data_IF_292727466371
#
_entry.id   IF_292727466371
#
_cell.length_a   1.000
_cell.length_b   1.000
_cell.length_c   1.000
_cell.angle_alpha   90.00
_cell.angle_beta   90.00
_cell.angle_gamma   90.00
#
_symmetry.space_group_name_H-M   'P 1'
#
loop_
_entity.id
_entity.type
_entity.pdbx_description
1 polymer ?
#
# COMPACT_ATOMS: atom_id res chain seq x y z
N UNK A 1 -10.42 10.26 14.30
CA UNK A 1 -9.68 9.21 13.53
C UNK A 1 -8.35 9.14 13.86
N UNK A 2 -7.17 8.14 14.67
CA UNK A 2 -6.37 8.10 14.61
C UNK A 2 -5.51 7.66 13.87
N UNK A 3 -4.24 8.12 13.56
CA UNK A 3 -3.09 8.14 12.93
C UNK A 3 -2.02 7.56 13.53
N UNK A 4 -1.76 6.32 13.53
CA UNK A 4 -0.58 5.88 13.94
C UNK A 4 0.68 5.76 13.39
N UNK A 5 1.81 6.11 13.37
CA UNK A 5 2.96 6.00 12.29
C UNK A 5 3.95 5.66 13.57
N UNK A 6 3.69 4.47 13.50
CA UNK A 6 5.39 3.34 13.62
C UNK A 6 6.14 3.99 13.03
N UNK A 7 7.56 4.24 13.53
CA UNK A 7 9.19 4.30 13.36
C UNK A 7 9.63 3.07 13.83
N UNK A 8 10.03 2.03 13.32
CA UNK A 8 11.24 1.08 13.61
C UNK A 8 12.11 1.27 13.12
N UNK A 9 13.02 2.37 13.33
CA UNK A 9 14.29 2.34 12.74
C UNK A 9 15.19 1.74 11.56
N UNK A 10 14.44 1.38 10.36
CA UNK A 10 14.83 1.04 9.04
C UNK A 10 13.92 0.64 8.16
N UNK A 11 13.01 1.01 8.40
CA UNK A 11 11.72 0.70 7.46
C UNK A 11 10.65 1.43 7.26
N UNK A 12 10.51 2.16 6.54
CA UNK A 12 9.32 2.96 6.17
C UNK A 12 8.57 2.38 5.63
N UNK A 13 7.26 2.71 6.33
CA UNK A 13 5.47 2.35 5.97
C UNK A 13 4.60 3.06 5.81
N UNK A 14 3.66 2.75 4.87
CA UNK A 14 2.26 3.65 5.15
C UNK A 14 1.06 2.73 5.31
N UNK A 15 0.57 3.14 6.80
CA UNK A 15 -0.89 2.23 7.01
C UNK A 15 -1.90 3.12 6.76
N UNK A 16 -2.67 2.37 6.94
CA UNK A 16 -4.29 3.35 6.57
C UNK A 16 -5.74 1.99 6.48
N UNK A 17 -6.67 2.74 6.76
CA UNK A 17 -7.75 1.55 7.22
C UNK A 17 -8.23 1.71 5.17
N UNK A 18 -8.44 0.98 4.47
CA UNK A 18 -9.57 0.71 3.46
C UNK A 18 -10.33 -0.38 3.33
N UNK A 19 -11.33 -0.33 2.47
CA UNK A 19 -12.20 -1.19 1.84
C UNK A 19 -12.21 -1.91 1.03
N UNK A 20 -11.82 -3.42 1.28
CA UNK A 20 -11.57 -4.08 -0.36
C UNK A 20 -12.69 -5.57 0.27
N UNK A 21 -13.35 -5.67 -1.20
CA UNK A 21 -14.36 -6.92 -0.85
C UNK A 21 -15.78 -6.62 -0.08
N UNK A 22 -16.12 -5.14 -0.09
CA UNK A 22 -16.92 -5.09 0.89
C UNK A 22 -16.55 -4.51 2.24
N UNK A 23 -15.50 -5.52 2.69
CA UNK A 23 -15.23 -5.45 4.26
C UNK A 23 -13.60 -4.26 4.59
N UNK A 24 -13.84 -3.58 5.69
CA UNK A 24 -12.68 -3.01 6.25
C UNK A 24 -11.22 -4.01 6.61
N UNK A 25 -10.18 -3.40 6.12
CA UNK A 25 -9.03 -3.81 6.63
C UNK A 25 -7.39 -3.43 6.60
N UNK A 26 -7.34 -3.55 7.66
CA UNK A 26 -5.48 -2.33 8.26
C UNK A 26 -4.77 -2.96 6.72
N UNK A 27 -4.57 -1.79 5.89
CA UNK A 27 -3.50 -2.11 5.26
C UNK A 27 -2.17 -1.09 5.20
N UNK A 28 -1.16 -1.85 5.00
CA UNK A 28 0.26 -1.60 5.00
C UNK A 28 1.05 -1.86 4.05
N UNK A 29 1.76 -0.41 3.66
CA UNK A 29 2.23 -0.71 2.53
C UNK A 29 3.71 -0.46 2.88
N UNK A 30 4.72 -1.46 2.70
CA UNK A 30 5.85 -1.61 3.32
C UNK A 30 6.98 -0.96 2.28
N UNK A 31 7.77 -0.10 2.20
CA UNK A 31 8.95 0.32 1.45
C UNK A 31 9.93 -0.98 1.26
N UNK A 32 9.91 -1.00 -0.19
CA UNK A 32 11.46 -1.84 -0.34
C UNK A 32 12.24 -1.03 -1.39
N UNK A 33 13.41 -1.95 -1.87
CA UNK A 33 14.29 -1.27 -2.63
C UNK A 33 13.54 -0.11 -3.98
N UNK A 34 12.72 -0.63 -4.25
CA UNK A 34 11.94 -0.17 -5.79
C UNK A 34 10.50 -0.27 -5.71
N UNK A 35 10.09 -0.90 -4.64
CA UNK A 35 8.69 -1.05 -4.63
C UNK A 35 8.05 -0.87 -3.32
N UNK A 36 7.19 -1.32 -3.02
CA UNK A 36 6.03 -1.20 -1.83
C UNK A 36 5.51 -2.33 -1.90
N UNK A 37 5.60 -3.30 -0.56
CA UNK A 37 5.30 -4.28 -0.13
C UNK A 37 3.67 -4.45 0.48
N UNK A 38 2.52 -5.24 0.02
CA UNK A 38 1.25 -4.76 0.61
C UNK A 38 0.66 -5.61 1.40
N UNK A 39 0.25 -5.22 3.03
CA UNK A 39 -0.49 -5.95 3.55
C UNK A 39 -1.61 -6.12 3.77
N UNK A 40 -2.66 -6.93 4.14
CA UNK A 40 -4.07 -6.57 4.43
C UNK A 40 -3.98 -6.91 5.80
N UNK A 41 -4.45 -6.33 6.65
CA UNK A 41 -4.67 -7.36 8.40
C UNK A 41 -2.94 -8.42 8.54
N UNK A 42 -2.22 -7.71 8.34
CA UNK A 42 -0.42 -8.33 8.49
C UNK A 42 -0.34 -9.95 7.33
N UNK A 43 -1.18 -9.94 6.71
CA UNK A 43 -1.64 -10.85 5.57
C UNK A 43 -0.98 -10.08 4.29
N UNK A 44 0.36 -10.74 3.31
CA UNK A 44 0.55 -10.05 2.56
C UNK A 44 0.18 -9.96 0.87
N UNK A 45 -0.57 -9.30 -0.12
CA UNK A 45 -1.59 -9.30 -0.73
C UNK A 45 -0.70 -8.74 -2.03
N UNK A 46 0.34 -8.06 -1.92
CA UNK A 46 0.51 -7.69 -3.65
C UNK A 46 2.02 -6.99 -3.57
N UNK A 47 3.08 -6.86 -4.39
CA UNK A 47 4.11 -6.00 -4.44
C UNK A 47 3.80 -5.05 -5.40
N UNK A 48 4.01 -3.41 -5.32
CA UNK A 48 3.53 -2.61 -6.34
C UNK A 48 4.77 -1.64 -6.53
N UNK A 49 4.48 -0.98 -7.06
CA UNK A 49 6.00 -0.31 -8.27
C UNK A 49 5.14 0.97 -8.68
N UNK A 50 5.82 2.39 -8.90
CA UNK A 50 5.38 3.27 -9.83
C UNK A 50 6.17 3.29 -11.04
N UNK A 51 4.86 3.23 -12.14
CA UNK A 51 5.44 3.41 -13.72
C UNK A 51 4.81 4.95 -14.31
N UNK A 52 5.57 5.49 -14.67
CA UNK A 52 5.57 6.99 -15.07
C UNK A 52 4.81 6.85 -16.38
N UNK A 53 4.20 6.04 -17.08
CA UNK A 53 3.54 5.86 -17.86
C UNK A 53 1.73 5.39 -17.65
N UNK A 54 2.10 4.86 -16.67
CA UNK A 54 0.49 3.72 -15.95
C UNK A 54 0.65 4.30 -14.41
N UNK A 55 1.57 4.99 -13.75
CA UNK A 55 1.32 5.17 -12.61
C UNK A 55 1.42 3.95 -11.30
N UNK A 56 0.75 3.79 -10.21
CA UNK A 56 0.74 2.66 -9.73
C UNK A 56 0.28 1.34 -10.26
N UNK A 57 1.10 0.47 -10.43
CA UNK A 57 0.93 -1.13 -11.45
C UNK A 57 1.14 -1.96 -9.81
N UNK A 58 0.86 -3.16 -9.67
CA UNK A 58 0.56 -4.69 -9.21
C UNK A 58 1.93 -5.46 -9.84
N UNK A 59 2.89 -5.46 -9.37
CA UNK A 59 4.17 -6.66 -10.08
C UNK A 59 3.91 -7.80 -9.75
N UNK A 60 3.57 -8.14 -8.89
CA UNK A 60 3.34 -9.46 -8.08
C UNK A 60 2.22 -9.78 -7.05
N UNK A 61 1.48 -11.28 -6.42
CA UNK A 61 0.69 -11.53 -5.26
C UNK A 61 -0.35 -11.55 -5.89
N UNK A 62 -1.58 -11.71 -5.35
CA UNK A 62 -3.24 -11.44 -5.01
C UNK A 62 -3.28 -10.73 -6.15
N UNK A 63 -4.56 -10.64 -7.64
CA UNK A 63 -4.59 -9.82 -8.44
C UNK A 63 -5.71 -8.74 -7.39
N UNK A 64 -5.06 -7.59 -7.01
CA UNK A 64 -6.37 -6.75 -7.21
C UNK A 64 -6.84 -5.86 -7.97
N UNK A 65 -8.22 -5.51 -7.40
CA UNK A 65 -8.78 -4.69 -8.17
C UNK A 65 -7.83 -3.35 -8.99
N UNK A 66 -8.22 -2.50 -10.11
CA UNK A 66 -7.02 -1.77 -10.08
C UNK A 66 -7.56 -0.19 -9.38
N UNK A 67 -9.10 -0.20 -8.98
CA UNK A 67 -9.75 0.92 -8.04
C UNK A 67 -8.77 0.20 -6.84
N UNK A 68 -8.68 -0.51 -6.20
CA UNK A 68 -7.65 -0.69 -4.89
C UNK A 68 -6.33 0.02 -5.02
N UNK A 69 -5.54 -0.71 -6.00
CA UNK A 69 -4.40 -0.14 -6.41
C UNK A 69 -4.12 0.81 -6.70
N UNK A 70 -4.96 2.21 -6.96
CA UNK A 70 -5.34 3.57 -7.45
C UNK A 70 -5.24 3.79 -5.83
N UNK A 71 -6.31 2.98 -4.75
CA UNK A 71 -6.57 3.86 -3.88
C UNK A 71 -4.54 3.90 -2.70
N UNK A 72 -4.47 2.42 -2.76
CA UNK A 72 -2.99 2.26 -1.93
C UNK A 72 -2.13 3.72 -2.57
N UNK A 73 -2.13 3.69 -3.57
CA UNK A 73 -1.09 4.53 -4.31
C UNK A 73 -1.14 5.95 -4.36
N UNK A 74 -2.50 6.56 -4.48
CA UNK A 74 -2.91 8.07 -3.63
C UNK A 74 -2.43 7.99 -1.57
N UNK A 75 -2.71 6.81 -1.73
CA UNK A 75 -2.61 6.69 0.09
C UNK A 75 -0.68 7.20 0.14
N UNK A 76 0.34 6.18 -0.59
CA UNK A 76 1.56 6.41 -0.44
C UNK A 76 2.20 8.00 -0.78
N UNK A 77 1.55 8.57 -2.22
CA UNK A 77 1.66 9.54 -2.53
C UNK A 77 1.83 10.65 -1.75
N UNK A 78 0.22 10.50 -0.98
CA UNK A 78 0.07 11.82 0.26
C UNK A 78 0.90 11.45 1.58
N UNK A 79 1.85 10.88 1.65
CA UNK A 79 2.81 10.87 3.08
C UNK A 79 4.28 10.83 2.21
N UNK A 80 4.42 11.24 1.09
CA UNK A 80 5.89 11.38 0.41
C UNK A 80 5.77 12.98 0.39
N UNK A 81 4.67 13.68 0.59
CA UNK A 81 4.84 15.37 0.38
C UNK A 81 5.19 15.38 2.12
#
# INVERSE_FOLDING_TARGET
MFKFVYMDNDQCSVAFEIKYSGSLFFCEALLQAYSYRVYFNNRYMADMEYDAGAGWIQTNGTLLPAATIEEIGAHIDGQLD
#
